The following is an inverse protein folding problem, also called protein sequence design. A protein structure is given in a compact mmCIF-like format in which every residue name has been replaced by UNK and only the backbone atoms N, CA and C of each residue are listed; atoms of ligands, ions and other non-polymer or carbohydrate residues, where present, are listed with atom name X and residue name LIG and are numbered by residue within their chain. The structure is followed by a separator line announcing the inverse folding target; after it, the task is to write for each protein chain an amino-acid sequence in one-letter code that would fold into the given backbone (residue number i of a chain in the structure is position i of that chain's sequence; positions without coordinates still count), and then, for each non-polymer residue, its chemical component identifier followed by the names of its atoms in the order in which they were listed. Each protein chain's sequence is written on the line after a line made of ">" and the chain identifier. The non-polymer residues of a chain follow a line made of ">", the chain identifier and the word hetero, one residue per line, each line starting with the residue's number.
data_IF_102869323698
#
_entry.id   IF_102869323698
#
_cell.length_a   1.000
_cell.length_b   1.000
_cell.length_c   1.000
_cell.angle_alpha   90.00
_cell.angle_beta   90.00
_cell.angle_gamma   90.00
#
_symmetry.space_group_name_H-M   'P 1'
#
loop_
_entity.id
_entity.type
_entity.pdbx_description
1 polymer ?
#
# COMPACT_ATOMS: atom_id res chain seq x y z
N UNK A 1 -83.16 -10.95 -27.47
CA UNK A 1 -81.94 -11.96 -26.89
C UNK A 1 -80.53 -11.30 -27.33
N UNK A 2 -80.20 -10.89 -26.52
CA UNK A 2 -78.82 -9.91 -27.10
C UNK A 2 -77.63 -10.92 -26.83
N UNK A 3 -77.15 -11.31 -27.58
CA UNK A 3 -75.89 -12.42 -26.98
C UNK A 3 -74.74 -11.69 -26.35
N UNK A 4 -74.33 -12.10 -25.42
CA UNK A 4 -73.03 -11.17 -23.94
C UNK A 4 -71.96 -11.29 -25.10
N UNK A 5 -71.37 -10.04 -25.38
CA UNK A 5 -70.02 -10.19 -25.66
C UNK A 5 -68.89 -10.36 -24.61
N UNK A 6 -68.47 -11.65 -24.53
CA UNK A 6 -67.24 -11.65 -23.32
C UNK A 6 -66.06 -12.02 -24.29
N UNK A 7 -65.51 -11.18 -24.63
CA UNK A 7 -64.18 -10.89 -24.73
C UNK A 7 -63.37 -10.57 -23.94
N UNK A 8 -63.01 -11.19 -23.48
CA UNK A 8 -61.56 -11.18 -22.29
C UNK A 8 -60.54 -10.04 -22.87
N UNK A 9 -60.50 -9.17 -22.82
CA UNK A 9 -59.39 -8.24 -23.39
C UNK A 9 -58.19 -8.56 -22.32
N UNK A 10 -57.73 -9.42 -22.47
CA UNK A 10 -56.22 -10.12 -21.59
C UNK A 10 -54.99 -8.73 -22.33
N UNK A 11 -54.87 -7.80 -21.43
CA UNK A 11 -53.98 -6.98 -21.46
C UNK A 11 -52.60 -7.71 -22.19
N UNK A 12 -52.19 -6.90 -23.04
CA UNK A 12 -50.94 -7.67 -24.01
C UNK A 12 -49.84 -7.41 -23.08
N UNK A 13 -49.77 -8.58 -22.21
CA UNK A 13 -48.37 -9.04 -21.61
C UNK A 13 -47.26 -7.91 -22.04
N UNK A 14 -47.10 -7.66 -23.22
CA UNK A 14 -45.68 -6.50 -23.83
C UNK A 14 -46.16 -5.16 -23.45
N UNK A 15 -47.25 -4.90 -22.69
CA UNK A 15 -47.85 -3.38 -22.45
C UNK A 15 -47.20 -3.03 -21.22
N UNK A 16 -46.20 -2.27 -21.21
CA UNK A 16 -45.58 -1.41 -20.06
C UNK A 16 -45.94 -0.19 -20.18
N UNK A 17 -46.64 -0.56 -18.56
CA UNK A 17 -47.61 0.90 -18.28
C UNK A 17 -46.68 2.21 -18.07
N UNK A 18 -47.10 3.37 -18.15
CA UNK A 18 -46.29 4.79 -18.38
C UNK A 18 -45.60 4.48 -16.90
N UNK A 19 -46.23 4.29 -16.23
CA UNK A 19 -45.72 4.67 -14.75
C UNK A 19 -44.75 3.49 -14.67
N UNK A 20 -44.82 2.30 -14.75
CA UNK A 20 -43.58 1.59 -14.96
C UNK A 20 -42.40 1.99 -15.80
N UNK A 21 -42.35 2.60 -16.82
CA UNK A 21 -41.04 3.14 -17.89
C UNK A 21 -40.57 4.13 -16.67
N UNK A 22 -41.60 5.27 -15.73
CA UNK A 22 -41.38 6.66 -15.55
C UNK A 22 -40.28 5.55 -13.76
N UNK A 23 -40.91 4.62 -13.42
CA UNK A 23 -40.14 3.96 -12.33
C UNK A 23 -38.78 3.37 -12.58
N UNK A 24 -38.98 2.91 -13.95
CA UNK A 24 -37.43 2.06 -14.34
C UNK A 24 -36.54 3.04 -15.26
N UNK A 25 -36.94 4.05 -15.56
CA UNK A 25 -36.05 5.13 -15.85
C UNK A 25 -35.42 5.90 -14.74
N UNK A 26 -36.43 5.96 -13.35
CA UNK A 26 -36.01 6.70 -12.30
C UNK A 26 -35.08 5.91 -11.89
N UNK A 27 -34.81 4.48 -11.70
CA UNK A 27 -34.11 3.87 -10.69
C UNK A 27 -33.08 3.49 -11.85
N UNK A 28 -32.50 3.64 -12.67
CA UNK A 28 -31.49 3.99 -14.05
C UNK A 28 -31.05 4.70 -14.24
N UNK A 29 -31.03 6.07 -13.15
CA UNK A 29 -30.46 7.25 -12.68
C UNK A 29 -29.91 7.53 -11.50
N UNK A 30 -30.62 6.68 -10.39
CA UNK A 30 -30.76 6.59 -9.51
C UNK A 30 -29.33 6.12 -8.99
N UNK A 31 -28.96 4.19 -9.81
CA UNK A 31 -27.79 3.78 -9.59
C UNK A 31 -26.95 4.42 -10.60
N UNK A 32 -27.14 5.26 -11.78
CA UNK A 32 -25.79 5.76 -12.28
C UNK A 32 -25.41 6.89 -11.82
N UNK A 33 -25.95 7.66 -10.67
CA UNK A 33 -26.14 8.64 -9.89
C UNK A 33 -25.06 7.65 -8.63
N UNK A 34 -25.19 7.05 -8.26
CA UNK A 34 -24.76 6.50 -7.09
C UNK A 34 -23.28 5.80 -7.92
N UNK A 35 -22.92 5.31 -8.51
CA UNK A 35 -21.97 4.65 -9.03
C UNK A 35 -21.17 6.15 -9.82
N UNK A 36 -21.78 6.99 -10.26
CA UNK A 36 -20.79 8.06 -10.93
C UNK A 36 -20.12 8.87 -9.60
N UNK A 37 -20.80 9.27 -8.59
CA UNK A 37 -20.93 9.90 -7.32
C UNK A 37 -19.62 9.08 -6.62
N UNK A 38 -19.45 7.75 -6.68
CA UNK A 38 -18.86 7.15 -5.79
C UNK A 38 -16.96 7.02 -6.95
N UNK A 39 -17.60 6.64 -8.44
CA UNK A 39 -16.16 7.29 -8.92
C UNK A 39 -15.30 8.40 -8.47
N UNK A 40 -16.52 9.73 -8.85
CA UNK A 40 -16.12 11.18 -8.72
C UNK A 40 -15.33 10.70 -7.08
N UNK A 41 -15.82 10.84 -6.14
CA UNK A 41 -15.62 10.83 -4.74
C UNK A 41 -13.99 10.17 -5.08
N UNK A 42 -13.96 8.92 -5.04
CA UNK A 42 -13.05 8.45 -5.29
C UNK A 42 -11.56 9.01 -5.75
N UNK A 43 -11.72 9.62 -7.77
CA UNK A 43 -10.96 10.00 -8.34
C UNK A 43 -10.85 11.61 -7.34
N UNK A 44 -11.59 12.27 -6.70
CA UNK A 44 -11.04 13.70 -6.08
C UNK A 44 -9.98 13.63 -4.85
N UNK A 45 -10.06 11.95 -4.45
CA UNK A 45 -9.29 11.55 -3.62
C UNK A 45 -7.55 11.31 -3.80
N UNK A 46 -7.75 11.14 -5.38
CA UNK A 46 -6.33 10.65 -5.69
C UNK A 46 -5.06 11.87 -5.64
N UNK A 47 -5.49 13.06 -6.06
CA UNK A 47 -4.61 14.28 -5.31
C UNK A 47 -4.48 14.75 -3.96
N UNK A 48 -5.21 13.78 -3.24
CA UNK A 48 -4.86 13.92 -1.33
C UNK A 48 -3.83 13.43 -1.08
N UNK A 49 -3.39 13.84 -0.19
CA UNK A 49 -2.32 13.07 1.31
C UNK A 49 -2.21 11.23 1.20
N UNK A 50 -4.01 10.90 1.25
CA UNK A 50 -4.25 9.71 1.66
C UNK A 50 -5.21 9.26 0.09
N UNK A 51 -4.93 9.05 -1.21
CA UNK A 51 -5.77 8.30 -2.24
C UNK A 51 -6.39 6.96 -1.67
N UNK A 52 -7.51 7.05 -2.51
CA UNK A 52 -8.10 5.80 -1.79
C UNK A 52 -7.79 4.91 -2.52
N UNK A 53 -7.52 3.70 -2.05
CA UNK A 53 -6.88 2.17 -2.78
C UNK A 53 -8.23 1.00 -1.76
N UNK A 54 -7.79 0.34 -3.39
CA UNK A 54 -8.77 -0.96 -3.04
C UNK A 54 -7.96 -1.53 -2.32
N UNK A 55 -6.47 -1.47 -1.61
CA UNK A 55 -6.13 -2.70 -0.96
C UNK A 55 -6.40 -2.94 0.13
N UNK A 56 -7.59 -2.43 1.35
CA UNK A 56 -7.58 -2.96 2.44
C UNK A 56 -8.95 -3.79 2.29
N UNK A 57 -9.62 -3.40 1.26
CA UNK A 57 -10.68 -4.23 0.52
C UNK A 57 -10.31 -5.65 0.10
N UNK A 58 -9.44 -5.47 -0.85
CA UNK A 58 -9.00 -6.73 -0.83
C UNK A 58 -8.16 -7.76 -0.37
N UNK A 59 -7.26 -7.28 0.40
CA UNK A 59 -6.85 -7.45 1.28
C UNK A 59 -7.19 -8.87 2.85
N UNK A 60 -8.79 -8.26 2.86
CA UNK A 60 -9.64 -8.45 3.71
C UNK A 60 -9.96 -9.50 3.06
N UNK A 61 -10.25 -9.62 1.99
CA UNK A 61 -11.43 -10.74 1.02
C UNK A 61 -11.81 -12.01 1.81
N UNK A 62 -12.66 -12.61 2.21
CA UNK A 62 -12.95 -14.00 2.45
C UNK A 62 -14.10 -14.63 1.56
N UNK A 63 -13.98 -16.28 2.15
CA UNK A 63 -14.82 -16.73 0.69
C UNK A 63 -14.57 -17.14 0.10
N UNK A 64 -14.84 -17.82 -0.83
CA UNK A 64 -14.64 -19.03 -2.18
C UNK A 64 -13.10 -18.20 -2.79
N UNK A 65 -13.58 -17.04 -3.19
CA UNK A 65 -13.15 -16.27 -3.80
C UNK A 65 -11.56 -15.56 -3.38
N UNK A 66 -11.17 -15.80 -2.02
CA UNK A 66 -10.69 -14.64 -0.96
C UNK A 66 -9.28 -14.86 -1.87
N UNK A 67 -8.39 -15.90 -2.32
CA UNK A 67 -7.49 -16.05 -2.93
C UNK A 67 -7.08 -15.15 -4.15
N UNK A 68 -7.93 -15.28 -5.11
CA UNK A 68 -8.29 -14.11 -5.73
C UNK A 68 -7.80 -13.26 -6.09
N UNK A 69 -8.44 -12.51 -4.64
CA UNK A 69 -9.46 -10.85 -4.69
C UNK A 69 -7.77 -10.76 -3.76
N UNK A 70 -7.23 -11.58 -2.99
CA UNK A 70 -6.01 -11.19 -2.08
C UNK A 70 -5.01 -10.95 -3.47
N UNK A 71 -4.76 -11.51 -4.11
CA UNK A 71 -3.48 -11.58 -5.07
C UNK A 71 -3.94 -10.54 -5.93
N UNK A 72 -4.64 -9.63 -6.01
CA UNK A 72 -4.73 -8.62 -6.76
C UNK A 72 -4.10 -7.54 -5.56
N UNK A 73 -4.11 -7.74 -4.56
CA UNK A 73 -3.32 -6.64 -3.30
C UNK A 73 -1.83 -7.02 -3.94
N UNK A 74 -1.13 -7.88 -3.99
CA UNK A 74 -0.06 -8.07 -4.07
C UNK A 74 0.78 -8.59 -3.24
N UNK A 75 0.19 -7.71 -1.83
CA UNK A 75 0.81 -8.38 -1.02
C UNK A 75 -0.26 -8.17 0.01
N UNK A 76 -0.87 -9.62 0.27
CA UNK A 76 -2.12 -9.41 1.10
C UNK A 76 -2.00 -9.22 2.88
N UNK A 77 -1.20 -9.95 2.79
CA UNK A 77 -0.03 -10.22 4.27
C UNK A 77 0.65 -9.18 4.57
N UNK A 78 1.13 -8.29 4.17
CA UNK A 78 2.22 -7.14 4.35
C UNK A 78 3.53 -8.08 4.65
N UNK A 79 3.82 -8.67 4.03
CA UNK A 79 4.81 -9.84 4.21
C UNK A 79 6.32 -9.28 3.66
N UNK A 80 5.62 -8.40 2.55
CA UNK A 80 7.01 -7.88 1.27
C UNK A 80 6.98 -6.75 2.31
N UNK A 81 6.75 -6.03 3.22
CA UNK A 81 6.75 -4.72 3.85
C UNK A 81 8.07 -5.30 5.19
N UNK A 82 8.04 -7.11 5.62
CA UNK A 82 8.89 -7.48 6.50
C UNK A 82 10.24 -7.97 6.17
N UNK A 83 10.45 -7.83 4.73
CA UNK A 83 11.46 -8.55 3.95
C UNK A 83 12.10 -7.05 3.47
N UNK A 84 13.71 -7.18 3.96
CA UNK A 84 14.32 -6.30 3.67
C UNK A 84 14.70 -5.96 2.23
N UNK A 85 15.06 -7.00 1.78
CA UNK A 85 15.43 -6.38 0.26
C UNK A 85 14.36 -6.14 -0.76
N UNK A 86 13.10 -6.32 -0.45
CA UNK A 86 11.75 -6.03 -1.51
C UNK A 86 11.58 -4.40 -0.86
N UNK A 87 11.82 -3.98 0.29
CA UNK A 87 11.53 -2.95 0.86
C UNK A 87 12.79 -1.83 0.34
N UNK A 88 14.07 -2.44 0.34
CA UNK A 88 15.18 -1.57 -0.30
C UNK A 88 14.90 -1.29 -1.39
N UNK A 89 14.61 -2.91 -2.30
CA UNK A 89 14.48 -2.10 -3.60
C UNK A 89 13.48 -1.26 -3.50
N UNK A 90 12.31 -1.37 -3.16
CA UNK A 90 10.94 -0.26 -2.89
C UNK A 90 11.63 1.46 -3.03
N UNK A 91 12.70 1.46 -2.00
CA UNK A 91 13.17 2.75 -1.65
C UNK A 91 14.05 2.94 -2.68
N UNK A 92 14.65 2.26 -3.38
CA UNK A 92 15.75 2.74 -4.61
C UNK A 92 15.04 3.29 -5.57
N UNK A 93 13.85 2.32 -6.00
CA UNK A 93 13.09 2.55 -7.65
C UNK A 93 12.10 4.40 -6.90
N UNK A 94 11.71 4.20 -5.92
CA UNK A 94 11.31 5.16 -5.26
C UNK A 94 12.31 6.49 -5.72
N UNK A 95 13.52 6.40 -5.04
CA UNK A 95 14.86 7.23 -5.38
C UNK A 95 14.78 7.89 -6.96
N UNK A 96 14.94 6.50 -7.27
CA UNK A 96 15.07 6.83 -8.91
C UNK A 96 13.85 7.87 -9.69
N UNK A 97 12.63 7.28 -9.38
CA UNK A 97 11.51 8.12 -9.63
C UNK A 97 11.59 9.28 -9.43
N UNK A 98 11.96 9.78 -8.04
CA UNK A 98 12.24 10.79 -7.37
C UNK A 98 13.13 11.81 -7.99
N UNK A 99 13.95 11.22 -8.35
CA UNK A 99 15.01 11.88 -9.47
C UNK A 99 14.47 12.42 -10.73
N UNK A 100 13.61 11.30 -11.48
CA UNK A 100 13.33 11.55 -13.02
C UNK A 100 11.91 12.21 -12.77
N UNK A 101 11.34 12.56 -11.63
CA UNK A 101 9.93 13.75 -11.54
C UNK A 101 10.84 15.18 -11.18
N UNK A 102 11.97 15.13 -10.43
CA UNK A 102 12.47 16.63 -10.14
C UNK A 102 14.22 16.58 -11.56
N UNK A 103 14.20 16.74 -12.87
CA UNK A 103 15.36 16.78 -13.78
C UNK A 103 16.59 17.99 -13.47
N UNK A 104 15.27 18.96 -12.42
CA UNK A 104 16.38 20.00 -11.95
C UNK A 104 16.77 20.32 -10.68
N UNK A 105 16.77 19.01 -9.97
CA UNK A 105 17.89 19.02 -8.55
C UNK A 105 18.91 19.50 -8.96
N UNK A 106 19.46 20.22 -8.15
CA UNK A 106 21.10 20.40 -7.67
C UNK A 106 21.91 19.63 -7.50
N UNK A 107 23.15 19.55 -7.32
CA UNK A 107 23.91 18.67 -7.06
C UNK A 107 24.21 18.31 -5.77
N UNK A 108 23.82 19.60 -4.91
CA UNK A 108 23.96 19.08 -3.42
C UNK A 108 22.42 18.70 -2.98
N UNK A 109 21.41 19.09 -3.96
CA UNK A 109 20.18 17.74 -3.65
C UNK A 109 20.29 16.82 -3.79
N UNK A 110 20.84 16.77 -5.46
CA UNK A 110 21.25 15.17 -5.26
C UNK A 110 21.97 14.50 -4.47
N UNK A 111 23.24 14.64 -4.16
CA UNK A 111 24.16 14.11 -2.62
C UNK A 111 23.30 13.63 -1.56
N UNK A 112 22.51 14.83 -1.38
CA UNK A 112 21.30 14.69 0.10
C UNK A 112 21.02 13.79 0.11
N UNK A 113 19.78 13.58 -1.10
CA UNK A 113 19.18 12.46 -1.30
C UNK A 113 19.61 11.21 -1.62
N UNK A 114 21.65 10.93 -1.72
CA UNK A 114 21.65 10.02 -1.87
C UNK A 114 22.09 9.63 -0.34
N UNK A 115 22.76 10.35 0.39
CA UNK A 115 22.78 10.16 1.65
C UNK A 115 22.07 9.98 2.55
N UNK A 116 20.92 10.30 2.61
CA UNK A 116 19.83 10.36 2.48
C UNK A 116 18.88 8.93 3.04
N UNK A 117 19.07 8.22 1.79
CA UNK A 117 18.62 6.71 1.49
C UNK A 117 19.66 5.99 1.72
N UNK A 118 20.96 6.58 0.89
CA UNK A 118 21.69 5.19 0.65
C UNK A 118 22.92 4.87 1.87
N UNK A 119 23.05 6.25 2.38
CA UNK A 119 23.65 6.43 3.96
C UNK A 119 24.76 6.90 3.53
N UNK A 120 26.08 7.63 4.54
CA UNK A 120 26.58 8.34 3.86
C UNK A 120 28.11 7.48 3.23
N UNK A 121 28.77 8.23 2.73
CA UNK A 121 30.00 7.34 2.24
C UNK A 121 31.22 7.19 3.28
N UNK A 122 31.54 8.21 3.87
CA UNK A 122 32.33 8.21 5.51
C UNK A 122 31.85 9.68 6.12
N UNK A 123 32.39 9.84 6.99
CA UNK A 123 32.24 10.72 8.02
C UNK A 123 33.75 11.50 8.45
N UNK A 124 33.66 12.50 8.67
CA UNK A 124 35.19 13.21 8.68
C UNK A 124 34.90 14.12 9.78
N UNK A 125 36.51 14.25 10.26
CA UNK A 125 36.75 15.56 11.35
C UNK A 125 37.94 15.73 11.20
N UNK A 126 38.61 17.20 11.20
CA UNK A 126 39.69 17.84 11.39
C UNK A 126 40.42 17.23 12.63
N UNK A 127 41.73 16.87 11.93
CA UNK A 127 42.62 16.22 12.80
C UNK A 127 44.03 16.48 12.29
N UNK A 128 44.89 17.55 13.22
CA UNK A 128 46.29 17.99 12.46
C UNK A 128 47.23 16.80 12.69
N UNK A 129 47.17 16.01 13.63
CA UNK A 129 48.51 15.13 13.77
C UNK A 129 47.93 14.19 14.30
N UNK A 130 48.41 12.99 14.53
CA UNK A 130 48.18 11.39 15.86
C UNK A 130 49.12 11.98 16.38
N UNK A 131 48.62 11.82 17.75
CA UNK A 131 49.30 11.22 19.00
C UNK A 131 50.35 10.17 18.72
N UNK A 132 51.55 10.65 19.33
CA UNK A 132 52.68 9.16 19.40
C UNK A 132 51.88 8.06 20.08
N UNK A 133 50.95 8.07 20.78
CA UNK A 133 50.52 6.96 21.22
C UNK A 133 49.85 6.21 21.00
N UNK A 134 49.23 7.00 19.71
CA UNK A 134 48.19 6.04 18.78
C UNK A 134 48.55 5.24 17.91
N UNK A 135 48.80 3.74 17.91
CA UNK A 135 48.64 3.55 16.58
C UNK A 135 48.08 3.25 15.74
N UNK A 136 48.02 3.49 14.45
CA UNK A 136 47.02 3.42 13.08
C UNK A 136 47.15 2.28 12.34
N UNK A 137 46.40 1.59 11.70
CA UNK A 137 45.32 0.82 12.53
C UNK A 137 44.60 0.37 13.81
N UNK A 138 43.75 1.02 14.67
CA UNK A 138 43.65 0.65 15.97
C UNK A 138 43.51 -0.47 16.43
N UNK A 139 43.62 -1.38 17.12
CA UNK A 139 43.77 -2.66 17.59
C UNK A 139 42.16 -2.58 18.14
N UNK A 140 41.45 -3.65 17.81
CA UNK A 140 40.57 -4.04 18.52
C UNK A 140 39.35 -2.35 18.22
N UNK A 141 39.43 -1.98 17.15
CA UNK A 141 37.89 -1.44 16.46
C UNK A 141 38.55 -2.57 15.47
N UNK A 142 37.00 -2.56 14.61
CA UNK A 142 36.89 -3.18 13.22
C UNK A 142 38.03 -2.47 11.75
N UNK A 143 38.57 -3.61 11.31
CA UNK A 143 39.60 -3.16 10.15
C UNK A 143 38.80 -2.69 9.03
N UNK A 144 39.20 -1.06 8.96
CA UNK A 144 38.60 -0.12 8.31
C UNK A 144 37.64 0.96 8.30
N UNK A 145 37.30 0.40 9.20
CA UNK A 145 36.26 1.48 10.08
C UNK A 145 36.45 3.01 10.42
N UNK A 146 37.92 2.86 10.89
CA UNK A 146 38.61 4.65 11.25
C UNK A 146 39.94 4.57 10.16
N UNK A 147 40.55 6.06 9.20
CA UNK A 147 41.39 6.27 9.07
C UNK A 147 41.92 7.35 9.59
N UNK A 148 43.57 7.54 8.71
CA UNK A 148 43.73 8.94 9.67
C UNK A 148 44.57 9.28 8.07
N UNK A 149 44.04 10.58 7.31
CA UNK A 149 44.75 11.00 6.04
C UNK A 149 45.39 12.10 6.44
N UNK A 150 46.64 11.83 6.26
CA UNK A 150 48.11 13.08 6.67
C UNK A 150 48.06 14.26 5.86
N UNK A 151 47.80 14.19 4.46
CA UNK A 151 47.79 15.19 3.64
C UNK A 151 46.10 15.99 3.56
N UNK A 152 45.56 15.56 4.07
CA UNK A 152 43.85 16.16 4.21
C UNK A 152 43.86 16.46 5.79
N UNK A 153 44.62 16.15 6.39
CA UNK A 153 44.53 16.51 7.98
C UNK A 153 43.18 15.84 8.57
N UNK A 154 43.07 14.83 8.36
CA UNK A 154 41.44 14.45 8.56
C UNK A 154 41.40 12.81 8.99
N UNK A 155 40.54 12.82 10.20
CA UNK A 155 40.04 11.59 10.65
C UNK A 155 38.91 10.88 9.89
N UNK A 156 38.87 10.10 9.09
CA UNK A 156 37.62 9.32 8.73
C UNK A 156 37.38 8.30 9.04
N UNK A 157 35.85 8.50 9.25
CA UNK A 157 35.23 7.05 9.53
C UNK A 157 34.42 6.37 8.50
N UNK A 158 34.60 4.75 8.04
CA UNK A 158 33.66 4.18 7.09
C UNK A 158 32.15 4.83 6.92
N UNK A 159 31.70 4.95 6.25
CA UNK A 159 30.10 5.38 6.34
C UNK A 159 29.19 3.77 6.88
N UNK A 160 29.52 2.79 6.67
CA UNK A 160 28.92 1.32 6.55
C UNK A 160 29.72 1.06 8.00
N UNK A 161 30.68 0.83 8.14
CA UNK A 161 31.32 0.08 9.49
C UNK A 161 31.16 0.95 10.70
N UNK A 162 31.03 1.84 10.46
CA UNK A 162 30.58 3.40 12.15
C UNK A 162 31.50 2.68 13.13
N UNK A 163 31.47 2.81 13.93
CA UNK A 163 31.98 3.17 15.52
C UNK A 163 31.05 2.63 16.39
N UNK A 164 31.44 1.68 16.96
CA UNK A 164 30.38 1.57 18.24
C UNK A 164 31.01 2.64 20.08
N UNK A 165 30.25 2.80 20.77
CA UNK A 165 30.65 3.29 22.21
C UNK A 165 31.95 3.17 22.80
N UNK A 166 32.11 1.66 22.35
CA UNK A 166 33.08 0.76 23.03
C UNK A 166 34.58 1.11 22.44
N UNK A 167 34.38 1.02 21.00
CA UNK A 167 35.51 1.62 19.90
C UNK A 167 35.98 3.17 19.99
N UNK A 168 34.80 4.23 20.17
CA UNK A 168 35.24 5.39 20.39
C UNK A 168 35.88 5.39 21.83
N UNK A 169 35.25 4.98 23.10
CA UNK A 169 35.54 5.24 24.52
C UNK A 169 37.91 4.30 23.96
N UNK A 170 37.40 2.88 23.55
CA UNK A 170 38.87 2.93 23.44
C UNK A 170 39.99 3.93 22.57
N UNK A 171 39.54 4.43 21.51
CA UNK A 171 40.24 5.49 20.79
C UNK A 171 40.83 6.59 21.83
N UNK A 172 39.86 6.83 22.38
CA UNK A 172 40.10 8.00 23.34
C UNK A 172 41.33 7.49 24.37
N UNK A 173 41.33 6.30 25.01
CA UNK A 173 41.96 5.98 26.03
C UNK A 173 42.85 5.20 25.43
N UNK A 174 43.42 4.87 24.35
CA UNK A 174 44.90 5.14 23.76
C UNK A 174 45.58 6.02 23.43
N UNK A 175 44.94 7.48 23.40
CA UNK A 175 45.79 8.35 23.99
C UNK A 175 46.03 9.21 25.41
N UNK A 176 45.13 8.90 25.90
CA UNK A 176 44.78 9.53 27.24
C UNK A 176 44.36 8.18 28.14
N UNK A 177 45.16 7.36 29.03
CA UNK A 177 44.91 6.24 29.56
C UNK A 177 43.99 6.01 31.07
N UNK A 178 44.02 7.86 31.71
CA UNK A 178 43.60 7.92 32.66
C UNK A 178 41.81 8.78 32.22
N UNK A 179 41.73 8.76 31.49
CA UNK A 179 40.31 9.10 30.87
C UNK A 179 39.16 8.55 30.81
N UNK A 180 38.48 8.66 31.41
CA UNK A 180 36.89 8.16 31.75
C UNK A 180 35.55 8.56 31.14
N UNK A 181 34.51 7.73 30.79
CA UNK A 181 33.45 8.40 30.04
C UNK A 181 32.69 8.83 31.15
N UNK A 182 32.29 10.09 30.34
CA UNK A 182 31.83 11.40 31.07
C UNK A 182 32.62 12.56 31.61
N UNK A 183 34.50 12.08 31.27
CA UNK A 183 35.15 13.44 31.89
C UNK A 183 35.02 14.32 30.64
N UNK A 184 35.35 15.75 31.00
CA UNK A 184 35.79 16.78 29.94
C UNK A 184 37.01 15.99 28.84
N UNK A 185 37.08 16.04 27.46
CA UNK A 185 37.88 15.84 26.41
C UNK A 185 38.97 16.29 26.24
N UNK A 186 40.43 15.18 26.31
CA UNK A 186 41.82 16.06 27.06
C UNK A 186 42.70 16.35 25.78
N UNK A 187 41.89 16.30 24.57
CA UNK A 187 42.82 16.73 23.31
C UNK A 187 41.89 17.39 22.35
N UNK A 188 42.39 17.66 21.47
CA UNK A 188 42.12 17.76 19.83
C UNK A 188 42.02 16.37 19.12
N UNK A 189 42.62 15.13 19.91
CA UNK A 189 42.21 14.26 18.59
C UNK A 189 40.97 13.48 19.59
N UNK A 190 41.07 13.50 20.71
CA UNK A 190 39.96 13.26 21.48
C UNK A 190 38.93 13.94 21.10
N UNK A 191 38.62 15.15 20.67
CA UNK A 191 37.55 15.43 20.07
C UNK A 191 37.04 15.39 18.67
N UNK A 192 38.40 15.17 17.96
CA UNK A 192 37.77 14.90 16.21
C UNK A 192 37.44 13.30 16.36
N UNK A 193 37.90 12.41 17.27
CA UNK A 193 37.09 11.00 17.57
C UNK A 193 35.76 11.11 17.96
N UNK A 194 35.29 12.08 18.49
CA UNK A 194 34.23 12.26 19.16
C UNK A 194 33.15 13.07 18.49
N UNK A 195 33.73 13.92 17.37
CA UNK A 195 33.05 14.37 16.46
C UNK A 195 32.77 13.61 15.72
N UNK A 196 33.72 12.77 15.01
CA UNK A 196 33.66 11.85 14.21
C UNK A 196 32.59 10.96 14.04
N UNK A 197 32.58 10.32 15.65
CA UNK A 197 31.63 9.50 16.16
C UNK A 197 30.33 9.86 16.15
N UNK A 198 30.09 10.85 16.89
CA UNK A 198 29.17 11.59 16.74
C UNK A 198 28.06 11.77 15.37
N UNK A 199 29.23 12.35 14.74
CA UNK A 199 28.74 11.94 12.91
C UNK A 199 27.93 10.64 12.33
N UNK A 200 28.87 10.23 12.50
CA UNK A 200 28.80 8.40 12.34
C UNK A 200 27.40 7.95 12.81
N UNK A 201 26.83 8.50 13.77
CA UNK A 201 25.89 8.08 14.55
C UNK A 201 24.18 8.44 13.44
N UNK A 202 24.53 9.12 12.57
CA UNK A 202 23.68 9.59 11.40
C UNK A 202 23.57 8.36 10.11
N UNK A 203 22.53 7.56 10.68
CA UNK A 203 22.50 6.16 9.65
C UNK A 203 21.69 6.63 8.12
N UNK A 204 21.60 6.22 7.43
CA UNK A 204 20.91 6.49 6.09
C UNK A 204 19.40 5.52 6.15
N UNK A 205 18.33 5.64 5.77
CA UNK A 205 16.99 5.15 5.63
C UNK A 205 17.55 4.18 5.44
N UNK A 206 18.00 2.64 4.40
CA UNK A 206 18.32 1.57 4.06
C UNK A 206 19.19 0.80 5.59
N UNK A 207 20.16 1.85 6.02
CA UNK A 207 20.77 1.24 7.20
C UNK A 207 19.82 1.08 8.29
N UNK A 208 19.05 2.32 8.64
CA UNK A 208 17.95 2.34 9.62
C UNK A 208 16.86 1.08 9.55
N UNK A 209 16.41 0.40 7.96
CA UNK A 209 15.89 -0.36 7.78
C UNK A 209 16.55 -1.86 8.06
N UNK A 210 17.58 -1.83 8.04
CA UNK A 210 18.56 -2.64 7.85
C UNK A 210 18.72 -3.15 9.92
N UNK A 211 18.42 -2.05 10.67
CA UNK A 211 18.63 -1.64 11.82
C UNK A 211 17.24 -2.84 12.05
N UNK A 212 16.42 -2.61 11.43
CA UNK A 212 14.62 -2.60 12.43
C UNK A 212 14.60 -4.25 11.57
N UNK A 213 14.73 -4.73 10.57
CA UNK A 213 14.43 -6.04 10.06
C UNK A 213 15.49 -6.62 10.17
N UNK A 214 16.66 -6.26 10.43
CA UNK A 214 17.80 -7.71 10.75
C UNK A 214 19.00 -7.34 11.82
N UNK A 215 18.80 -6.29 12.51
CA UNK A 215 19.58 -5.77 13.83
C UNK A 215 18.50 -6.48 15.20
N UNK A 216 16.95 -6.45 15.20
CA UNK A 216 16.34 -6.03 16.47
C UNK A 216 15.94 -7.84 16.70
N UNK A 217 16.73 -7.72 17.83
CA UNK A 217 16.32 -9.38 18.40
C UNK A 217 15.04 -9.94 19.20
N UNK A 218 14.06 -8.86 18.80
CA UNK A 218 12.91 -8.97 19.20
C UNK A 218 11.80 -9.53 17.65
N UNK A 219 12.72 -8.88 16.85
CA UNK A 219 11.49 -9.47 15.39
C UNK A 219 12.55 -10.24 14.82
N UNK A 220 13.70 -10.50 14.74
CA UNK A 220 14.26 -11.28 13.94
C UNK A 220 14.50 -12.99 14.88
N UNK A 221 14.71 -13.89 13.94
CA UNK A 221 15.19 -15.24 14.88
C UNK A 221 16.72 -15.43 14.59
N UNK A 222 17.58 -15.89 15.47
CA UNK A 222 18.22 -16.13 15.59
C UNK A 222 19.00 -16.71 15.98
N UNK A 223 20.17 -17.76 16.79
CA UNK A 223 20.62 -18.60 16.94
C UNK A 223 21.71 -18.11 17.98
N UNK A 224 21.83 -18.30 19.44
CA UNK A 224 22.70 -18.05 20.16
C UNK A 224 23.98 -18.97 20.09
N UNK A 225 25.21 -19.27 19.72
CA UNK A 225 26.22 -20.46 19.44
C UNK A 225 27.53 -20.08 20.68
N UNK A 226 27.89 -21.21 21.16
CA UNK A 226 29.32 -21.11 21.87
C UNK A 226 30.63 -20.61 20.87
N UNK A 227 31.24 -20.68 21.54
CA UNK A 227 32.89 -20.57 21.06
C UNK A 227 33.54 -20.94 20.26
N UNK A 228 32.49 -22.66 20.71
CA UNK A 228 33.11 -23.59 18.78
C UNK A 228 31.95 -23.98 17.99
N UNK A 229 30.84 -22.73 18.15
CA UNK A 229 29.69 -22.43 17.04
C UNK A 229 28.65 -23.31 17.00
N UNK A 230 28.95 -24.38 18.13
CA UNK A 230 27.27 -25.21 18.60
C UNK A 230 26.32 -24.51 18.84
N UNK A 231 25.09 -23.84 18.02
CA UNK A 231 24.02 -23.86 18.84
C UNK A 231 23.27 -24.19 20.22
N UNK A 232 23.05 -23.24 21.08
CA UNK A 232 22.58 -23.52 22.27
C UNK A 232 21.30 -23.34 22.93
N UNK A 233 20.72 -22.11 21.92
CA UNK A 233 19.41 -21.35 22.00
C UNK A 233 19.01 -20.82 20.79
N UNK A 234 18.05 -20.91 20.14
CA UNK A 234 17.40 -20.66 19.17
C UNK A 234 16.22 -19.40 19.43
N UNK A 235 16.64 -18.00 19.50
CA UNK A 235 14.61 -17.50 19.74
C UNK A 235 14.17 -17.55 18.40
N UNK A 236 13.14 -17.25 18.28
CA UNK A 236 11.68 -17.25 17.23
C UNK A 236 11.74 -15.59 17.52
N UNK A 237 11.82 -14.91 16.39
CA UNK A 237 11.74 -13.67 15.96
C UNK A 237 9.98 -12.94 16.31
N UNK A 238 9.36 -12.28 16.51
CA UNK A 238 8.14 -11.77 16.17
C UNK A 238 7.45 -12.52 14.34
N UNK A 239 8.32 -11.56 13.44
CA UNK A 239 8.21 -11.75 12.14
C UNK A 239 7.93 -13.40 11.51
N UNK A 240 8.71 -14.12 12.33
CA UNK A 240 8.28 -15.65 12.10
C UNK A 240 7.22 -16.44 12.81
N UNK A 241 6.84 -15.28 14.21
CA UNK A 241 5.62 -15.88 14.67
C UNK A 241 5.05 -15.46 14.19
N UNK A 242 4.40 -14.69 13.40
CA UNK A 242 3.14 -13.66 12.57
C UNK A 242 2.98 -14.85 11.31
N UNK A 243 4.03 -15.37 10.52
CA UNK A 243 4.45 -16.00 9.19
C UNK A 243 3.69 -17.58 9.76
N UNK A 244 3.96 -17.85 10.83
CA UNK A 244 3.64 -19.31 11.77
C UNK A 244 1.85 -19.10 11.91
N UNK A 245 1.81 -18.02 12.65
CA UNK A 245 0.25 -17.96 12.60
C UNK A 245 -0.82 -17.63 11.51
N UNK A 246 -0.37 -17.19 10.19
CA UNK A 246 -0.72 -16.67 8.75
C UNK A 246 -1.11 -18.33 8.47
N UNK A 247 0.40 -19.15 8.65
CA UNK A 247 0.17 -20.75 8.09
C UNK A 247 -1.02 -21.34 8.64
N UNK A 248 -0.52 -21.21 10.27
CA UNK A 248 -1.90 -22.25 11.09
C UNK A 248 -3.32 -21.51 10.66
N UNK A 249 -3.78 -20.34 10.66
CA UNK A 249 -4.91 -19.92 10.09
C UNK A 249 -5.12 -20.40 8.82
N UNK A 250 -4.60 -20.38 8.12
CA UNK A 250 -4.76 -20.58 6.53
C UNK A 250 -5.49 -22.49 6.62
N UNK A 251 -4.73 -23.28 7.48
CA UNK A 251 -4.65 -24.83 7.50
C UNK A 251 -6.07 -24.41 8.65
N UNK A 252 -6.57 -23.56 9.84
CA UNK A 252 -7.64 -24.06 10.27
C UNK A 252 -9.05 -23.41 9.66
N UNK A 253 -8.64 -22.80 8.76
CA UNK A 253 -9.81 -22.46 7.64
C UNK A 253 -10.25 -23.27 6.90
N UNK A 254 -8.84 -24.27 6.16
CA UNK A 254 -9.38 -25.11 4.79
C UNK A 254 -9.95 -26.40 5.75
N UNK A 255 -10.07 -26.65 6.82
CA UNK A 255 -10.49 -27.21 7.96
C UNK A 255 -12.02 -27.36 8.45
N UNK A 256 -12.23 -25.76 8.74
CA UNK A 256 -12.96 -25.54 9.57
C UNK A 256 -14.74 -26.13 8.86
N UNK A 257 -15.42 -26.14 9.29
CA UNK A 257 -17.21 -27.19 9.05
C UNK A 257 -17.66 -26.52 9.81
N UNK A 258 -17.71 -25.86 11.11
CA UNK A 258 -18.37 -25.81 12.16
C UNK A 258 -18.39 -24.12 12.58
N UNK A 259 -19.65 -23.53 12.79
CA UNK A 259 -20.49 -22.46 12.81
C UNK A 259 -19.11 -21.38 13.60
N UNK A 260 -18.87 -22.40 15.07
CA UNK A 260 -17.93 -21.53 16.32
C UNK A 260 -16.69 -21.92 15.56
N UNK A 261 -16.14 -22.81 14.68
CA UNK A 261 -14.44 -22.54 14.55
C UNK A 261 -14.53 -21.33 13.52
N UNK A 262 -15.64 -20.86 12.58
CA UNK A 262 -15.64 -19.71 12.02
C UNK A 262 -15.38 -18.52 12.70
N UNK A 263 -15.80 -18.54 13.72
CA UNK A 263 -15.60 -17.86 14.46
C UNK A 263 -14.92 -17.82 15.71
N UNK A 264 -14.23 -18.10 15.73
CA UNK A 264 -12.39 -18.58 16.11
C UNK A 264 -11.43 -18.26 15.23
N UNK A 265 -11.61 -18.44 13.79
CA UNK A 265 -10.96 -17.42 12.70
C UNK A 265 -11.33 -16.15 12.69
N UNK A 266 -12.38 -15.76 12.81
CA UNK A 266 -12.65 -14.64 12.83
C UNK A 266 -11.47 -13.76 13.71
N UNK A 267 -12.12 -14.54 14.97
CA UNK A 267 -10.18 -13.43 16.57
C UNK A 267 -9.25 -14.13 16.04
N UNK A 268 -9.17 -14.74 15.68
CA UNK A 268 -7.57 -15.51 14.66
C UNK A 268 -7.35 -14.41 14.16
N UNK A 269 -7.87 -14.17 13.29
CA UNK A 269 -7.84 -13.11 11.80
C UNK A 269 -7.29 -12.07 12.26
N UNK A 270 -8.29 -11.11 13.47
CA UNK A 270 -8.71 -10.26 14.09
C UNK A 270 -6.89 -10.03 14.65
N UNK A 271 -6.60 -10.89 15.85
CA UNK A 271 -5.37 -10.71 16.28
C UNK A 271 -4.45 -10.80 15.32
N UNK A 272 -4.20 -11.63 14.10
CA UNK A 272 -3.02 -11.09 13.27
C UNK A 272 -2.77 -10.30 12.03
N UNK A 273 -4.46 -9.32 12.04
CA UNK A 273 -3.76 -8.12 11.58
C UNK A 273 -3.57 -6.79 12.78
N UNK A 274 -3.64 -7.13 14.22
CA UNK A 274 -3.21 -6.54 14.88
C UNK A 274 -1.44 -6.53 14.89
N UNK A 275 -1.24 -7.62 14.82
CA UNK A 275 0.19 -8.07 14.66
C UNK A 275 0.59 -7.83 13.44
N UNK A 276 0.08 -7.85 12.45
CA UNK A 276 0.77 -7.09 11.42
C UNK A 276 0.64 -5.73 11.65
N UNK A 277 0.18 -5.30 11.41
CA UNK A 277 0.10 -3.63 11.75
C UNK A 277 1.35 -3.21 13.01
N UNK A 278 1.29 -3.88 14.12
CA UNK A 278 2.41 -3.54 14.88
C UNK A 278 4.11 -3.88 13.98
N UNK A 279 4.21 -5.02 13.70
CA UNK A 279 5.10 -5.43 12.67
C UNK A 279 5.45 -4.38 11.65
N UNK A 280 4.56 -3.98 10.96
CA UNK A 280 4.97 -2.95 9.42
C UNK A 280 5.30 -1.62 9.79
N UNK A 281 4.39 -1.23 11.07
CA UNK A 281 4.52 0.18 11.36
C UNK A 281 5.52 0.70 11.70
N UNK A 282 6.66 0.24 12.09
CA UNK A 282 8.38 0.96 12.13
C UNK A 282 8.62 1.39 10.45
N UNK A 283 8.31 0.15 9.83
CA UNK A 283 9.13 0.03 8.72
C UNK A 283 8.34 1.27 7.49
N UNK A 284 6.73 0.85 7.83
CA UNK A 284 6.56 2.35 6.91
C UNK A 284 6.29 3.94 7.75
N UNK A 285 6.96 4.29 8.73
CA UNK A 285 7.28 4.95 9.43
C UNK A 285 8.49 5.82 8.99
N UNK A 286 9.44 4.55 8.88
CA UNK A 286 10.79 5.50 8.46
C UNK A 286 10.45 5.63 6.93
N UNK A 287 9.69 5.00 5.17
CA UNK A 287 9.52 5.52 4.85
C UNK A 287 8.75 6.94 4.03
N UNK A 288 7.15 7.15 5.43
CA UNK A 288 7.36 8.25 5.40
C UNK A 288 7.64 9.20 5.63
N UNK A 289 8.91 9.04 6.69
CA UNK A 289 10.08 10.02 7.26
C UNK A 289 10.95 10.74 6.48
N UNK A 290 11.29 9.35 5.39
CA UNK A 290 12.17 9.71 4.41
C UNK A 290 11.61 10.17 2.89
N UNK A 291 10.53 9.96 2.63
CA UNK A 291 9.67 10.90 1.87
C UNK A 291 9.46 12.40 2.36
N UNK A 292 8.64 12.81 3.61
CA UNK A 292 8.78 14.03 4.12
C UNK A 292 10.01 14.48 4.03
N UNK A 293 11.25 13.81 4.87
CA UNK A 293 12.98 14.53 4.38
C UNK A 293 13.72 14.96 3.17
N UNK A 294 13.08 14.19 2.13
CA UNK A 294 13.04 14.63 0.20
C UNK A 294 12.20 15.64 -0.04
N UNK A 295 11.27 15.87 0.45
CA UNK A 295 10.04 17.01 0.46
C UNK A 295 10.62 18.37 1.18
N UNK A 296 11.29 17.99 2.05
CA UNK A 296 12.26 19.75 2.71
C UNK A 296 13.31 20.07 1.58
N UNK A 297 13.92 18.99 0.90
CA UNK A 297 14.55 19.78 0.60
C UNK A 297 14.45 20.28 -0.60
N UNK A 298 13.37 20.11 -1.41
CA UNK A 298 12.96 20.75 -2.50
C UNK A 298 12.75 22.34 -2.82
N UNK A 299 12.66 23.24 -3.59
CA UNK A 299 12.18 24.14 -3.35
C UNK A 299 10.98 24.34 -3.75
N UNK A 300 9.89 25.59 -3.41
CA UNK A 300 8.13 25.54 -3.65
C UNK A 300 8.09 25.22 -5.02
N UNK A 301 8.94 25.53 -6.11
CA UNK A 301 8.77 25.65 -7.69
C UNK A 301 9.04 23.86 -7.54
N UNK A 302 10.01 23.29 -7.42
CA UNK A 302 10.40 21.70 -7.33
C UNK A 302 8.53 21.22 -6.47
N UNK A 303 8.42 21.95 -5.48
CA UNK A 303 7.59 20.68 -4.95
C UNK A 303 5.89 21.06 -5.39
N UNK A 304 5.81 21.89 -6.06
CA UNK A 304 4.71 22.38 -6.77
C UNK A 304 4.06 21.27 -8.36
N UNK A 305 5.06 20.54 -8.05
CA UNK A 305 4.85 19.43 -9.02
C UNK A 305 3.97 18.54 -8.67
N UNK A 306 4.03 18.24 -7.03
CA UNK A 306 2.62 17.39 -6.59
C UNK A 306 3.90 16.06 -6.88
N UNK A 307 3.03 15.10 -5.68
CA UNK A 307 3.68 13.89 -5.53
C UNK A 307 4.32 13.47 -6.29
N UNK A 308 5.56 12.23 -6.16
CA UNK A 308 6.13 11.74 -7.05
C UNK A 308 5.53 10.65 -7.25
N UNK A 309 4.99 9.99 -8.56
CA UNK A 309 3.94 8.96 -9.34
C UNK A 309 4.63 7.44 -8.50
N UNK A 310 3.51 6.88 -8.04
CA UNK A 310 3.29 5.20 -7.22
C UNK A 310 4.07 5.21 -8.96
N UNK A 311 4.44 3.47 -8.97
CA UNK A 311 4.59 2.32 -10.00
C UNK A 311 3.12 2.18 -10.03
N UNK A 312 3.02 1.22 -11.44
CA UNK A 312 1.94 0.55 -11.68
C UNK A 312 1.83 -1.04 -11.31
N UNK A 313 1.29 -0.79 -10.37
CA UNK A 313 0.95 -2.20 -9.75
C UNK A 313 0.05 -3.06 -10.28
N UNK A 314 -0.26 -3.85 -9.68
CA UNK A 314 -1.84 -4.49 -10.18
C UNK A 314 -2.70 -3.85 -9.24
N UNK A 315 -2.50 -4.11 -8.05
CA UNK A 315 -3.60 -2.61 -7.32
C UNK A 315 -3.75 -1.54 -7.96
N UNK A 316 -2.76 -0.75 -8.29
CA UNK A 316 -3.05 0.54 -8.86
C UNK A 316 -3.83 0.16 -10.33
N UNK A 317 -3.54 -0.77 -11.16
CA UNK A 317 -4.10 -1.44 -12.16
C UNK A 317 -6.12 -1.39 -11.88
N UNK A 318 -5.95 -2.27 -11.10
CA UNK A 318 -7.14 -2.84 -10.37
C UNK A 318 -7.75 -1.22 -9.76
N UNK A 319 -7.34 -0.51 -8.93
CA UNK A 319 -8.27 0.59 -8.40
C UNK A 319 -8.25 1.82 -9.37
N UNK A 320 -7.78 1.78 -10.55
CA UNK A 320 -7.93 2.47 -11.85
C UNK A 320 -8.75 2.35 -12.76
N UNK A 321 -9.09 0.50 -13.02
CA UNK A 321 -10.25 0.30 -13.61
C UNK A 321 -11.41 0.25 -12.31
N UNK A 322 -11.52 0.32 -11.23
CA UNK A 322 -12.92 0.64 -10.83
C UNK A 322 -13.30 2.25 -10.75
N UNK A 323 -12.41 3.23 -10.57
CA UNK A 323 -12.64 4.06 -10.47
C UNK A 323 -13.13 4.70 -11.79
N UNK A 324 -12.29 4.25 -12.88
CA UNK A 324 -12.52 4.78 -14.50
C UNK A 324 -13.82 4.00 -14.76
N UNK A 325 -14.67 2.99 -14.15
CA UNK A 325 -15.56 1.62 -14.45
C UNK A 325 -16.68 2.63 -13.45
N UNK A 326 -16.24 3.45 -12.75
CA UNK A 326 -17.79 3.80 -11.87
C UNK A 326 -18.52 5.01 -12.83
N UNK A 327 -16.92 5.78 -12.35
CA UNK A 327 -17.41 7.15 -13.59
C UNK A 327 -17.93 7.25 -14.83
N UNK A 328 -17.27 5.96 -15.92
CA UNK A 328 -17.72 5.83 -16.88
C UNK A 328 -19.62 5.20 -17.14
N UNK A 329 -19.64 4.02 -16.14
CA UNK A 329 -20.76 3.09 -16.61
C UNK A 329 -22.07 3.85 -15.78
N UNK A 330 -21.70 4.69 -15.19
CA UNK A 330 -22.51 5.75 -14.37
C UNK A 330 -23.09 6.64 -14.64
N UNK A 331 -21.69 7.13 -15.78
CA UNK A 331 -22.42 8.47 -16.56
C UNK A 331 -23.32 8.14 -18.03
N UNK A 332 -22.55 6.62 -18.41
CA UNK A 332 -23.76 5.92 -19.41
C UNK A 332 -25.13 5.87 -18.82
N UNK A 333 -25.23 5.22 -17.96
CA UNK A 333 -26.38 5.20 -17.08
C UNK A 333 -27.38 6.38 -17.21
N UNK A 334 -26.56 7.22 -16.58
CA UNK A 334 -27.22 8.85 -16.10
C UNK A 334 -28.00 8.84 -17.95
N UNK A 335 -26.83 9.34 -19.13
CA UNK A 335 -27.00 9.97 -20.08
C UNK A 335 -28.21 8.98 -21.08
N UNK A 336 -28.19 7.54 -20.27
CA UNK A 336 -28.93 6.33 -21.14
C UNK A 336 -28.18 6.47 -22.72
N UNK A 337 -27.07 6.20 -22.56
CA UNK A 337 -26.16 5.91 -23.81
C UNK A 337 -25.58 4.59 -24.04
N UNK A 338 -25.87 3.63 -24.53
CA UNK A 338 -25.32 2.31 -24.82
C UNK A 338 -25.90 1.39 -23.62
N UNK A 339 -27.54 1.71 -23.35
CA UNK A 339 -28.07 1.48 -21.73
C UNK A 339 -27.94 0.12 -21.20
N UNK A 340 -28.11 -0.85 -21.76
CA UNK A 340 -28.05 -2.32 -22.08
C UNK A 340 -27.07 -2.82 -21.58
N UNK A 341 -25.64 -2.80 -22.51
CA UNK A 341 -24.39 -2.81 -22.30
C UNK A 341 -23.82 -2.28 -21.01
N UNK A 342 -24.18 -1.11 -20.60
CA UNK A 342 -23.88 0.18 -19.18
C UNK A 342 -24.35 -1.32 -18.01
N UNK A 343 -25.54 -1.42 -17.89
CA UNK A 343 -26.10 -2.01 -16.95
C UNK A 343 -25.42 -3.41 -16.79
N UNK A 344 -25.12 -3.88 -17.99
CA UNK A 344 -25.00 -5.18 -18.02
C UNK A 344 -23.92 -5.31 -17.21
N UNK A 345 -22.49 -4.65 -17.60
CA UNK A 345 -21.17 -4.23 -17.43
C UNK A 345 -20.62 -3.53 -15.73
N UNK A 346 -22.02 -2.50 -15.72
CA UNK A 346 -22.18 -2.43 -14.01
C UNK A 346 -22.71 -3.28 -13.14
N UNK A 347 -23.56 -4.42 -13.51
CA UNK A 347 -23.80 -5.28 -12.74
C UNK A 347 -22.53 -6.60 -12.96
N UNK A 348 -22.03 -6.82 -13.55
CA UNK A 348 -20.48 -7.53 -13.34
C UNK A 348 -19.69 -6.36 -12.21
N UNK A 349 -19.30 -5.22 -12.16
CA UNK A 349 -18.70 -4.31 -11.54
C UNK A 349 -18.98 -4.71 -10.02
N UNK A 350 -20.13 -4.38 -9.44
CA UNK A 350 -21.11 -4.32 -8.43
C UNK A 350 -21.10 -5.71 -7.88
N UNK A 351 -21.37 -6.98 -8.69
CA UNK A 351 -21.16 -8.18 -8.37
C UNK A 351 -19.71 -8.52 -8.23
N UNK A 352 -19.00 -8.30 -8.55
CA UNK A 352 -17.21 -8.23 -8.45
C UNK A 352 -16.65 -7.43 -6.65
N UNK A 353 -17.94 -6.61 -6.50
CA UNK A 353 -17.61 -5.98 -5.16
C UNK A 353 -18.43 -7.22 -3.97
N UNK A 354 -19.63 -7.41 -4.26
CA UNK A 354 -20.53 -8.34 -3.31
C UNK A 354 -19.65 -9.81 -3.12
N UNK A 355 -18.65 -10.20 -4.16
CA UNK A 355 -18.03 -11.65 -3.99
C UNK A 355 -16.54 -11.43 -3.43
N UNK A 356 -15.72 -9.84 -2.89
CA UNK A 356 -14.86 -10.10 -1.78
C UNK A 356 -15.26 -10.63 -0.32
N UNK A 357 -16.44 -10.11 -0.39
CA UNK A 357 -16.84 -10.48 1.15
C UNK A 357 -18.29 -10.87 1.57
N UNK A 358 -18.98 -12.22 0.84
CA UNK A 358 -20.22 -12.60 0.51
C UNK A 358 -20.48 -13.12 1.83
N UNK A 359 -21.57 -12.58 2.53
CA UNK A 359 -22.25 -13.06 3.46
C UNK A 359 -22.92 -14.16 3.32
N UNK A 360 -22.63 -15.93 2.73
CA UNK A 360 -22.83 -17.03 2.84
C UNK A 360 -22.57 -17.38 3.83
N UNK A 361 -23.11 -18.83 4.07
CA UNK A 361 -22.90 -19.59 5.35
C UNK A 361 -21.39 -20.55 5.30
N UNK A 362 -20.60 -20.44 6.47
CA UNK A 362 -19.46 -20.34 6.83
C UNK A 362 -18.96 -19.31 6.39
N UNK A 363 -18.99 -18.16 5.84
CA UNK A 363 -18.24 -17.10 5.78
C UNK A 363 -18.16 -16.28 7.26
N UNK A 364 -17.11 -15.51 7.48
CA UNK A 364 -16.97 -14.86 8.56
C UNK A 364 -18.61 -13.55 8.43
N UNK A 365 -18.67 -12.83 9.55
CA UNK A 365 -19.33 -11.76 9.01
C UNK A 365 -19.04 -10.41 8.50
N UNK A 366 -19.00 -9.74 7.81
CA UNK A 366 -18.38 -8.57 7.35
C UNK A 366 -18.31 -7.49 8.54
N UNK A 367 -17.74 -6.57 9.41
CA UNK A 367 -17.93 -6.33 9.91
C UNK A 367 -18.38 -4.74 9.76
N UNK A 368 -19.45 -4.43 10.59
CA UNK A 368 -20.58 -3.62 10.10
C UNK A 368 -21.90 -3.81 10.64
N UNK A 369 -22.89 -2.62 10.50
CA UNK A 369 -24.34 -2.77 10.75
C UNK A 369 -25.29 -3.44 10.26
N UNK A 370 -24.34 -4.18 8.88
CA UNK A 370 -25.33 -4.79 7.47
C UNK A 370 -25.45 -6.54 8.49
N UNK A 371 -26.33 -6.84 9.01
CA UNK A 371 -27.00 -7.81 9.02
C UNK A 371 -27.59 -8.74 7.81
N UNK A 372 -26.98 -9.02 6.77
CA UNK A 372 -27.61 -9.48 5.73
C UNK A 372 -27.21 -11.11 5.58
N UNK A 373 -28.17 -12.16 5.28
CA UNK A 373 -27.65 -13.36 4.62
C UNK A 373 -27.72 -13.54 3.31
N UNK A 374 -26.93 -13.89 2.54
CA UNK A 374 -27.13 -13.53 1.22
C UNK A 374 -27.52 -12.37 0.64
N UNK A 375 -28.94 -12.01 0.44
CA UNK A 375 -29.25 -10.81 -0.17
C UNK A 375 -29.25 -9.81 1.15
N UNK A 376 -27.69 -8.91 0.02
CA UNK A 376 -27.32 -7.46 0.73
C UNK A 376 -27.76 -6.36 -0.23
N UNK A 377 -27.62 -5.54 -0.24
CA UNK A 377 -27.73 -4.09 -1.27
C UNK A 377 -27.33 -4.23 -2.26
N UNK A 378 -25.73 -4.70 -2.40
CA UNK A 378 -24.72 -4.63 -3.44
C UNK A 378 -25.93 -5.91 -4.51
N UNK A 379 -25.93 -7.05 -3.95
CA UNK A 379 -26.73 -7.76 -4.79
C UNK A 379 -28.26 -7.79 -4.97
N UNK A 380 -29.01 -6.92 -4.20
CA UNK A 380 -30.38 -5.87 -4.79
C UNK A 380 -29.96 -4.96 -5.82
N UNK A 381 -28.61 -4.04 -6.20
CA UNK A 381 -28.20 -3.25 -7.00
C UNK A 381 -28.18 -3.80 -8.41
N UNK A 382 -27.51 -5.55 -8.19
CA UNK A 382 -26.91 -6.27 -9.20
C UNK A 382 -28.22 -6.76 -9.42
N UNK A 383 -29.30 -6.92 -9.16
CA UNK A 383 -30.36 -7.48 -9.80
C UNK A 383 -31.31 -6.47 -10.32
N UNK A 384 -31.28 -5.38 -9.77
CA UNK A 384 -32.06 -4.07 -10.63
C UNK A 384 -30.79 -3.64 -11.76
N UNK A 385 -29.83 -4.07 -12.25
CA UNK A 385 -28.96 -3.68 -12.80
C UNK A 385 -29.55 -4.70 -14.10
N UNK A 386 -29.01 -5.96 -13.83
CA UNK A 386 -29.75 -6.93 -14.82
C UNK A 386 -31.10 -6.89 -15.26
N UNK A 387 -32.42 -6.16 -14.62
CA UNK A 387 -33.41 -6.09 -14.86
C UNK A 387 -33.43 -4.87 -16.07
N UNK A 388 -32.43 -3.93 -15.46
CA UNK A 388 -32.61 -3.13 -16.47
C UNK A 388 -31.82 -3.08 -17.78
N UNK A 389 -30.96 -4.01 -17.63
CA UNK A 389 -30.07 -4.59 -18.99
C UNK A 389 -31.43 -5.06 -19.93
N UNK A 390 -32.11 -5.95 -19.36
CA UNK A 390 -33.17 -6.61 -20.25
C UNK A 390 -34.29 -6.03 -20.60
N UNK A 391 -34.04 -4.62 -20.28
CA UNK A 391 -35.09 -3.43 -20.86
C UNK A 391 -34.67 -2.54 -21.77
N UNK A 392 -35.65 -1.61 -22.72
CA UNK A 392 -35.75 -0.61 -23.50
C UNK A 392 -35.08 0.80 -23.02
N UNK A 393 -35.01 1.00 -21.60
CA UNK A 393 -34.93 1.91 -20.96
C UNK A 393 -34.11 3.35 -21.13
N UNK A 394 -33.34 3.28 -22.32
CA UNK A 394 -32.60 4.11 -23.09
C UNK A 394 -33.23 4.68 -24.10
N UNK A 395 -34.24 3.70 -24.84
CA UNK A 395 -35.11 4.43 -25.90
C UNK A 395 -36.31 5.17 -25.19
N UNK A 396 -36.84 4.84 -23.76
CA UNK A 396 -37.79 5.51 -23.34
C UNK A 396 -37.52 6.82 -22.66
N UNK A 397 -36.17 7.06 -22.41
CA UNK A 397 -35.78 8.23 -21.93
C UNK A 397 -34.23 8.07 -22.07
N UNK A 398 -33.27 8.80 -23.13
CA UNK A 398 -32.34 8.46 -22.81
C UNK A 398 -31.32 8.50 -24.47
N UNK A 399 -29.94 9.57 -24.59
CA UNK A 399 -29.58 8.81 -25.62
C UNK A 399 -29.80 7.96 -26.64
N UNK A 400 -29.90 6.87 -26.32
CA UNK A 400 -30.28 5.68 -27.66
C UNK A 400 -31.23 5.72 -27.90
N UNK A 401 -32.79 6.28 -27.38
CA UNK A 401 -33.87 6.86 -28.03
C UNK A 401 -33.32 7.83 -29.59
N UNK A 402 -32.77 8.91 -29.29
CA UNK A 402 -32.49 9.82 -30.28
C UNK A 402 -32.14 9.07 -31.61
N UNK A 403 -30.98 8.61 -30.92
CA UNK A 403 -29.63 7.83 -31.49
C UNK A 403 -31.07 6.89 -32.68
N UNK A 404 -31.65 5.65 -32.01
CA UNK A 404 -33.03 5.16 -33.07
C UNK A 404 -33.30 5.75 -33.67
N UNK A 405 -34.25 6.83 -33.15
CA UNK A 405 -34.91 7.67 -34.10
C UNK A 405 -34.30 8.54 -35.14
N UNK A 406 -33.36 8.40 -35.29
CA UNK A 406 -32.39 9.08 -36.72
C UNK A 406 -31.93 8.38 -37.24
N UNK A 407 -31.84 6.96 -37.06
CA UNK A 407 -31.44 5.49 -37.87
C UNK A 407 -33.17 5.44 -38.44
N UNK A 408 -33.81 5.07 -37.45
CA UNK A 408 -35.22 5.11 -38.51
C UNK A 408 -35.86 5.75 -39.08
N UNK A 409 -35.50 7.40 -39.10
CA UNK A 409 -35.70 8.58 -39.65
C UNK A 409 -35.64 7.86 -41.13
N UNK A 410 -34.32 7.79 -41.71
CA UNK A 410 -33.16 7.47 -42.75
C UNK A 410 -33.93 6.43 -43.48
N UNK A 411 -33.86 5.10 -42.87
CA UNK A 411 -34.25 4.07 -43.43
C UNK A 411 -35.91 4.44 -44.47
N UNK A 412 -37.16 5.37 -43.69
CA UNK A 412 -38.25 5.82 -44.30
C UNK A 412 -37.84 6.56 -45.39
N UNK A 413 -36.78 7.55 -45.29
CA UNK A 413 -36.00 8.31 -46.15
C UNK A 413 -35.40 7.77 -47.42
N UNK A 414 -35.11 6.88 -47.36
CA UNK A 414 -34.39 5.52 -48.69
C UNK A 414 -35.70 4.95 -49.36
N UNK A 415 -36.80 4.73 -48.80
CA UNK A 415 -38.08 3.70 -49.55
C UNK A 415 -39.34 4.46 -49.53
N UNK A 416 -39.01 5.82 -49.60
CA UNK A 416 -39.45 7.22 -50.70
C UNK A 416 -39.01 7.35 -51.73
#
# INVERSE_FOLDING_TARGET
>A
MPRARWISEVPDIRRVSVFACVALVTLRLFIGWQLLHEGLWKTNTMDSARPWSGEGFLANAHGPLRDQYRSISGDPDSLDWLDYDKVADRWIDWKQRFIEHHPDLSESQLRKLNELVDGYEDFRAELVELPEAVEFPPKGVEKGAIRFEPDSKRLIVDGKLHLTQRERNRLITMAHPDWKDGDELPSEYAKAVDLVFKRAQRLGYLERLAAVLKGDPERITYDVTDRDGEVMESFVGEIDVYRAGLKKYNEDLAEADQAFEYDHLASQWKDLQEQRLELISPVVALETEMHDTAAKMLTIEQLSRGPVPEPWTMLRISDAMVITGLCTLGTLLIIGFATRFAAASAAILVLSFYLVWPPWPGVPEPPGTEHSLIVNKNLIEVAALISLAALPTGTWFGVDGIIGRLFAGRKQAKQS
#
